data_IF_060593788773
#
_entry.id   IF_060593788773
#
_cell.length_a   1.000
_cell.length_b   1.000
_cell.length_c   1.000
_cell.angle_alpha   90.00
_cell.angle_beta   90.00
_cell.angle_gamma   90.00
#
_symmetry.space_group_name_H-M   'P 1'
#
loop_
_entity.id
_entity.type
_entity.pdbx_description
1 polymer ?
#
# COMPACT_ATOMS: atom_id res chain seq x y z
N UNK A 1 -3.92 8.52 -27.57
CA UNK A 1 -3.72 8.27 -26.33
C UNK A 1 -3.85 6.31 -25.90
N UNK A 2 -3.30 5.92 -25.72
CA UNK A 2 -3.30 4.49 -25.45
C UNK A 2 -3.45 4.02 -24.20
N UNK A 3 -5.36 3.23 -23.97
CA UNK A 3 -5.77 2.89 -23.12
C UNK A 3 -4.90 1.75 -22.59
N UNK A 4 -4.82 1.56 -21.31
CA UNK A 4 -3.95 0.79 -20.72
C UNK A 4 -4.73 -0.02 -19.74
N UNK A 5 -5.03 -1.05 -20.63
CA UNK A 5 -5.57 -2.33 -20.30
C UNK A 5 -5.46 -2.55 -18.64
N UNK A 6 -6.36 -2.99 -17.91
CA UNK A 6 -6.26 -3.13 -16.38
C UNK A 6 -5.35 -4.19 -16.09
N UNK A 7 -5.69 -5.55 -17.22
CA UNK A 7 -4.74 -6.64 -17.27
C UNK A 7 -2.98 -6.01 -17.17
N UNK A 8 -3.01 -5.35 -17.78
CA UNK A 8 -1.33 -4.43 -17.51
C UNK A 8 -0.86 -3.79 -16.09
N UNK A 9 -1.75 -2.99 -15.62
CA UNK A 9 -1.78 -2.59 -14.34
C UNK A 9 -1.30 -3.69 -13.27
N UNK A 10 -2.32 -5.24 -13.29
CA UNK A 10 -2.01 -6.41 -12.28
C UNK A 10 -0.60 -7.10 -12.84
N UNK A 11 -0.06 -7.19 -13.43
CA UNK A 11 1.09 -7.26 -13.91
C UNK A 11 2.58 -6.96 -13.12
N UNK A 12 2.41 -5.21 -12.85
CA UNK A 12 3.16 -4.46 -12.42
C UNK A 12 3.27 -4.04 -10.54
N UNK A 13 2.38 -4.52 -9.88
CA UNK A 13 2.26 -4.42 -8.26
C UNK A 13 2.99 -5.71 -8.30
N UNK A 14 3.77 -6.02 -6.75
CA UNK A 14 4.54 -6.86 -6.49
C UNK A 14 3.08 -7.99 -5.94
N UNK A 15 3.19 -8.80 -5.81
CA UNK A 15 1.77 -9.69 -5.28
C UNK A 15 1.89 -9.28 -3.38
N UNK A 16 1.18 -8.86 -3.19
CA UNK A 16 1.15 -8.92 -1.11
C UNK A 16 1.74 -9.92 -0.98
N UNK A 17 2.98 -9.61 -0.13
CA UNK A 17 3.14 -10.88 1.05
C UNK A 17 2.54 -11.14 2.01
N UNK A 18 1.79 -11.90 1.83
CA UNK A 18 0.97 -12.67 2.91
C UNK A 18 1.60 -14.07 3.62
N UNK A 19 1.92 -13.51 4.87
CA UNK A 19 2.63 -14.31 5.93
C UNK A 19 1.44 -14.69 6.28
N UNK A 20 2.09 -16.36 6.38
CA UNK A 20 0.73 -17.78 6.48
C UNK A 20 0.40 -17.50 8.14
N UNK A 21 1.37 -17.05 8.85
CA UNK A 21 1.38 -17.31 10.53
C UNK A 21 1.26 -15.61 11.42
N UNK A 22 0.88 -14.97 10.49
CA UNK A 22 0.72 -13.47 11.23
C UNK A 22 -0.65 -13.90 12.17
N UNK A 23 -0.67 -14.03 13.89
CA UNK A 23 -1.64 -14.40 14.53
C UNK A 23 -2.87 -13.28 14.34
N UNK A 24 -2.77 -12.01 13.57
CA UNK A 24 -3.60 -11.04 13.40
C UNK A 24 -5.53 -11.69 12.59
N UNK A 25 -4.15 -12.77 12.56
CA UNK A 25 -5.63 -13.04 10.81
C UNK A 25 -6.49 -14.35 11.30
N UNK A 26 -6.76 -14.55 12.70
CA UNK A 26 -7.50 -15.80 13.06
C UNK A 26 -8.46 -15.34 14.14
N UNK A 27 -8.19 -14.04 14.96
CA UNK A 27 -9.23 -13.33 15.57
C UNK A 27 -9.39 -12.02 15.55
N UNK A 28 -8.85 -10.88 14.54
CA UNK A 28 -8.91 -9.64 14.57
C UNK A 28 -9.63 -9.18 13.55
N UNK A 29 -10.45 -7.86 13.83
CA UNK A 29 -11.29 -7.42 12.82
C UNK A 29 -10.72 -7.06 11.33
N UNK A 30 -11.44 -7.57 10.09
CA UNK A 30 -10.67 -7.52 9.22
C UNK A 30 -10.15 -5.87 8.43
N UNK A 31 -8.98 -5.95 7.88
CA UNK A 31 -7.86 -4.88 7.56
C UNK A 31 -9.32 -3.60 7.38
N UNK A 32 -10.22 -3.89 6.81
CA UNK A 32 -10.90 -2.65 6.32
C UNK A 32 -12.52 -2.52 6.89
N UNK A 33 -12.44 -3.15 8.24
CA UNK A 33 -13.47 -3.00 9.11
C UNK A 33 -14.21 -1.67 9.66
N UNK A 34 -12.72 -0.45 9.62
CA UNK A 34 -12.94 0.48 10.11
C UNK A 34 -14.05 1.60 9.16
N UNK A 35 -13.35 1.41 7.93
CA UNK A 35 -13.96 2.07 6.77
C UNK A 35 -15.48 1.36 6.63
N UNK A 36 -15.75 0.42 6.99
CA UNK A 36 -16.79 -0.16 7.35
C UNK A 36 -18.02 0.80 8.10
N UNK A 37 -17.39 1.17 9.26
CA UNK A 37 -18.34 1.41 9.93
C UNK A 37 -18.44 2.49 10.02
N UNK A 38 -17.54 3.41 9.10
CA UNK A 38 -17.92 4.82 9.42
C UNK A 38 -19.60 4.52 7.69
N UNK A 39 -18.71 3.94 7.12
CA UNK A 39 -20.34 3.65 6.18
C UNK A 39 -21.25 3.22 6.48
N UNK A 40 -21.81 2.45 7.46
CA UNK A 40 -23.07 1.81 8.37
C UNK A 40 -22.98 3.22 9.06
N UNK A 41 -21.97 3.60 9.60
CA UNK A 41 -22.70 5.39 11.03
C UNK A 41 -23.54 6.31 9.94
N UNK A 42 -22.98 6.56 8.71
CA UNK A 42 -23.21 7.69 7.84
C UNK A 42 -24.96 6.81 7.53
N UNK A 43 -24.78 5.77 6.93
CA UNK A 43 -26.13 5.53 6.53
C UNK A 43 -27.45 5.97 7.61
N UNK A 44 -27.35 5.38 9.34
CA UNK A 44 -27.80 5.42 10.60
C UNK A 44 -28.06 6.85 10.58
N UNK A 45 -26.91 7.54 10.40
CA UNK A 45 -27.53 9.25 11.01
C UNK A 45 -28.15 9.71 9.53
N UNK A 46 -28.47 9.33 8.36
CA UNK A 46 -28.49 10.36 7.29
C UNK A 46 -30.42 9.30 6.86
N UNK A 47 -30.38 8.14 7.80
CA UNK A 47 -31.59 7.13 7.27
C UNK A 47 -32.74 8.28 7.04
N UNK A 48 -33.16 9.43 7.93
CA UNK A 48 -34.40 9.99 7.74
C UNK A 48 -34.74 11.03 6.64
N UNK A 49 -33.71 10.69 6.16
CA UNK A 49 -33.73 11.50 4.27
C UNK A 49 -34.07 10.61 3.08
N UNK A 50 -34.38 9.37 3.55
CA UNK A 50 -34.00 8.18 2.63
C UNK A 50 -33.27 8.11 1.42
N UNK A 51 -33.65 8.12 0.14
CA UNK A 51 -32.20 7.74 -0.87
C UNK A 51 -31.66 8.67 -1.08
N UNK A 52 -31.77 10.18 -0.82
CA UNK A 52 -30.99 11.12 -0.79
C UNK A 52 -30.38 10.92 0.36
N UNK A 53 -30.49 10.89 1.80
CA UNK A 53 -29.19 10.41 2.72
C UNK A 53 -28.29 9.76 1.84
N UNK A 54 -28.75 7.86 1.90
CA UNK A 54 -27.54 7.39 1.15
C UNK A 54 -26.72 8.24 -0.02
N UNK A 55 -26.96 8.84 -1.17
CA UNK A 55 -25.97 9.64 -1.71
C UNK A 55 -24.96 10.38 -1.37
N UNK A 56 -25.09 10.94 0.22
CA UNK A 56 -23.94 11.83 0.89
C UNK A 56 -23.00 10.87 1.78
N UNK A 57 -23.47 9.64 1.63
CA UNK A 57 -22.07 8.94 2.30
C UNK A 57 -21.60 8.08 1.16
N UNK A 58 -21.37 8.79 -0.32
CA UNK A 58 -20.50 7.90 -1.26
C UNK A 58 -19.31 8.46 -0.54
N UNK A 59 -18.62 9.62 -0.13
CA UNK A 59 -17.43 9.37 0.07
C UNK A 59 -16.91 8.84 1.25
N UNK A 60 -17.79 7.81 2.09
CA UNK A 60 -17.24 7.10 3.03
C UNK A 60 -17.11 5.69 2.42
N UNK A 61 -18.45 5.58 1.16
CA UNK A 61 -18.47 4.16 0.40
C UNK A 61 -17.22 4.18 -0.75
N UNK A 62 -16.09 5.13 -0.51
CA UNK A 62 -15.42 5.09 -1.74
C UNK A 62 -13.98 4.72 -1.07
N UNK A 63 -13.75 5.43 0.49
CA UNK A 63 -12.92 5.06 1.16
C UNK A 63 -12.97 3.39 1.34
N UNK A 64 -14.54 2.80 1.65
CA UNK A 64 -14.04 1.43 2.03
C UNK A 64 -13.85 0.52 0.16
N UNK A 65 -14.04 1.17 -0.71
CA UNK A 65 -13.63 0.56 -1.76
C UNK A 65 -12.07 0.92 -2.00
N UNK A 66 -11.57 2.11 -1.34
CA UNK A 66 -10.02 2.19 -1.52
C UNK A 66 -9.08 0.78 -0.76
N UNK A 67 -9.69 1.08 0.31
CA UNK A 67 -9.19 0.07 1.49
C UNK A 67 -9.00 -1.22 0.54
N UNK A 68 -10.24 -1.83 0.26
CA UNK A 68 -10.36 -3.35 -0.23
C UNK A 68 -9.33 -3.48 -1.95
N UNK A 69 -9.46 -2.35 -2.40
CA UNK A 69 -8.72 -2.99 -4.12
C UNK A 69 -7.73 -1.97 -4.04
N UNK A 70 -7.18 -0.66 -3.18
CA UNK A 70 -6.03 0.31 -3.16
C UNK A 70 -6.20 0.66 -4.72
N UNK A 71 -6.88 0.76 -5.08
CA UNK A 71 -6.91 1.15 -6.66
C UNK A 71 -6.16 3.08 -7.15
N UNK A 72 -6.86 3.76 -6.19
CA UNK A 72 -6.31 5.00 -6.25
C UNK A 72 -4.84 5.64 -5.84
N UNK A 73 -4.02 4.35 -4.80
CA UNK A 73 -3.05 3.94 -3.94
C UNK A 73 -2.21 3.62 -4.99
N UNK A 74 -2.53 2.39 -6.04
CA UNK A 74 -1.97 1.55 -6.52
C UNK A 74 -1.29 2.56 -8.34
N UNK A 75 -2.50 3.66 -8.52
CA UNK A 75 -1.89 4.60 -9.23
C UNK A 75 -0.94 5.94 -9.26
N UNK A 76 -1.16 5.73 -7.74
CA UNK A 76 -0.51 6.69 -7.26
C UNK A 76 0.98 6.67 -7.09
N UNK A 77 1.47 5.13 -6.69
CA UNK A 77 2.75 4.77 -6.51
C UNK A 77 3.46 4.59 -7.89
N UNK A 78 2.47 4.22 -8.66
CA UNK A 78 2.80 3.97 -10.61
C UNK A 78 3.37 4.97 -11.24
N UNK A 79 2.86 6.21 -10.57
CA UNK A 79 3.25 7.49 -11.04
C UNK A 79 4.35 7.79 -10.52
N UNK A 80 4.07 7.83 -9.36
CA UNK A 80 5.51 8.30 -8.34
C UNK A 80 7.20 7.22 -8.89
N UNK A 81 6.47 6.06 -8.79
CA UNK A 81 7.41 5.04 -9.55
C UNK A 81 8.61 5.72 -10.82
N UNK A 82 7.26 6.16 -11.62
CA UNK A 82 7.83 6.94 -13.28
C UNK A 82 8.32 7.81 -12.90
N UNK A 83 7.38 8.65 -11.77
CA UNK A 83 8.59 10.16 -12.16
C UNK A 83 10.18 9.93 -11.53
N UNK A 84 9.80 9.06 -10.90
CA UNK A 84 11.51 8.75 -9.93
C UNK A 84 12.41 8.08 -10.54
N UNK A 85 12.23 6.87 -11.83
CA UNK A 85 12.88 6.71 -12.70
C UNK A 85 13.43 7.49 -13.70
N UNK A 86 12.43 8.53 -14.31
CA UNK A 86 12.65 9.50 -15.06
C UNK A 86 14.03 10.41 -14.23
N UNK A 87 13.89 10.94 -13.16
CA UNK A 87 14.72 11.35 -12.30
C UNK A 87 16.07 10.99 -12.20
N UNK A 88 15.86 9.63 -11.76
CA UNK A 88 17.47 8.92 -12.32
C UNK A 88 18.07 8.83 -12.97
N UNK A 89 17.60 8.80 -14.28
CA UNK A 89 18.03 8.81 -15.49
C UNK A 89 18.90 10.33 -16.25
N UNK A 90 18.18 11.24 -15.65
CA UNK A 90 18.28 12.66 -15.70
C UNK A 90 19.31 13.12 -15.26
N UNK A 91 19.57 12.53 -13.66
CA UNK A 91 20.62 12.88 -12.71
C UNK A 91 20.70 11.59 -12.16
N UNK A 92 22.01 10.77 -12.49
CA UNK A 92 22.40 9.83 -11.47
C UNK A 92 22.70 9.91 -9.80
N UNK A 93 22.09 9.27 -9.23
CA UNK A 93 22.88 9.22 -7.78
C UNK A 93 23.72 9.03 -7.67
N UNK A 94 24.81 9.68 -7.28
CA UNK A 94 26.37 9.03 -6.86
C UNK A 94 26.27 8.13 -5.45
N UNK A 95 24.82 8.61 -4.23
CA UNK A 95 25.14 7.85 -3.42
C UNK A 95 23.83 7.37 -3.30
N UNK A 96 23.83 6.17 -4.30
CA UNK A 96 22.49 4.87 -4.19
C UNK A 96 22.58 4.09 -3.31
N UNK A 97 22.19 3.94 -1.94
CA UNK A 97 22.28 2.74 -0.55
C UNK A 97 22.37 1.44 -1.75
N UNK A 98 23.71 1.17 -1.83
CA UNK A 98 24.14 -0.32 -1.81
C UNK A 98 23.27 -1.29 -0.96
N UNK A 99 23.27 -2.42 -1.69
CA UNK A 99 21.87 -3.77 -1.05
C UNK A 99 22.47 -4.33 0.52
N UNK A 100 23.96 -4.06 0.59
CA UNK A 100 24.50 -4.19 1.65
C UNK A 100 24.13 -3.30 2.94
N UNK A 101 24.08 -2.06 2.83
CA UNK A 101 23.53 -1.28 3.97
C UNK A 101 22.09 -1.36 4.65
N UNK A 102 21.31 -1.91 3.68
CA UNK A 102 19.52 -2.47 4.08
C UNK A 102 19.75 -3.54 5.01
N UNK A 103 20.67 -4.46 4.56
CA UNK A 103 20.91 -5.64 5.22
C UNK A 103 21.32 -5.10 7.50
N UNK A 104 22.02 -4.24 7.36
CA UNK A 104 22.53 -3.71 7.95
C UNK A 104 21.63 -2.92 9.03
N UNK A 105 20.46 -2.60 8.18
CA UNK A 105 19.32 -1.88 8.61
C UNK A 105 20.00 -0.38 8.71
N UNK A 106 21.33 0.10 8.42
CA UNK A 106 21.83 1.15 9.01
C UNK A 106 22.22 1.68 10.07
N UNK A 107 22.77 0.42 10.84
CA UNK A 107 23.69 0.47 11.73
C UNK A 107 24.92 0.82 11.59
N UNK A 108 25.65 1.69 11.98
CA UNK A 108 26.84 2.51 11.98
C UNK A 108 28.07 2.22 12.20
N UNK A 109 28.78 1.54 12.15
CA UNK A 109 29.95 0.93 13.02
C UNK A 109 29.59 -0.56 13.81
N UNK A 110 29.09 -1.44 12.99
CA UNK A 110 28.56 -2.92 13.24
C UNK A 110 28.59 -4.12 12.52
N UNK A 111 29.54 -3.56 11.63
CA UNK A 111 29.78 -4.90 10.15
C UNK A 111 30.29 -6.09 10.49
N UNK A 112 30.47 -6.23 12.12
CA UNK A 112 30.72 -7.55 12.35
C UNK A 112 29.40 -8.42 13.09
N UNK A 113 28.49 -7.87 13.16
CA UNK A 113 27.24 -8.43 13.61
C UNK A 113 26.33 -8.29 12.24
N UNK A 114 26.66 -8.22 11.26
CA UNK A 114 26.05 -8.17 9.97
C UNK A 114 26.73 -9.36 9.28
N UNK A 115 28.03 -9.03 9.62
CA UNK A 115 29.09 -10.86 9.21
C UNK A 115 28.50 -11.67 9.63
N UNK A 116 28.20 -11.88 11.29
CA UNK A 116 27.77 -12.91 11.48
C UNK A 116 26.44 -13.48 11.70
N UNK A 117 25.38 -12.97 10.89
CA UNK A 117 23.91 -13.13 10.68
C UNK A 117 24.15 -13.77 9.12
N UNK A 118 25.07 -12.95 8.16
CA UNK A 118 25.22 -13.94 6.84
C UNK A 118 26.00 -15.36 7.08
N UNK A 119 26.85 -15.43 8.37
CA UNK A 119 27.46 -16.61 8.41
C UNK A 119 26.60 -17.88 9.14
N UNK A 120 25.63 -17.36 9.72
CA UNK A 120 24.35 -18.52 10.02
C UNK A 120 23.70 -18.75 9.07
N UNK A 121 23.69 -18.98 7.93
CA UNK A 121 22.73 -19.20 7.11
C UNK A 121 23.34 -20.71 5.99
#
# INVERSE_FOLDING_TARGET
MREVSNHSLRRQLPPPRVNPADPSLILGRSRCYPFWQEVLGCYVVNSGEGESGKKKCVPALEDYHECLHHRKEALRTMKMQAAYRKAEAAHPRENAPKAEQIRSLGLLGKEEEAANVLAQR
#
